data_IF_855255025879
#
_entry.id   IF_855255025879
#
_cell.length_a   1.000
_cell.length_b   1.000
_cell.length_c   1.000
_cell.angle_alpha   90.00
_cell.angle_beta   90.00
_cell.angle_gamma   90.00
#
_symmetry.space_group_name_H-M   'P 1'
#
loop_
_entity.id
_entity.type
_entity.pdbx_description
1 polymer ?
#
# COMPACT_ATOMS: atom_id res chain seq x y z
N UNK A 1 15.19 -8.78 34.01
CA UNK A 1 14.93 -7.24 33.74
C UNK A 1 13.91 -6.47 33.02
N UNK A 2 13.08 -7.20 32.70
CA UNK A 2 12.08 -6.48 31.71
C UNK A 2 11.08 -5.09 32.22
N UNK A 3 11.42 -4.25 31.37
CA UNK A 3 10.80 -3.01 31.20
C UNK A 3 11.18 -2.01 29.71
N UNK A 4 11.06 -2.36 28.42
CA UNK A 4 10.35 -1.47 27.35
C UNK A 4 11.03 -0.35 27.31
N UNK A 5 11.76 0.08 26.73
CA UNK A 5 12.62 1.04 26.13
C UNK A 5 11.72 1.45 25.12
N UNK A 6 10.75 0.96 24.81
CA UNK A 6 9.82 0.99 22.90
C UNK A 6 10.74 1.86 22.70
N UNK A 7 10.09 2.86 23.07
CA UNK A 7 10.61 4.85 22.83
C UNK A 7 11.96 4.77 22.08
N UNK A 8 12.92 4.30 22.57
CA UNK A 8 14.08 4.38 22.62
C UNK A 8 14.56 3.47 21.26
N UNK A 9 13.79 2.40 20.79
CA UNK A 9 14.09 1.00 20.23
C UNK A 9 13.21 1.95 19.06
N UNK A 10 12.02 2.48 18.98
CA UNK A 10 11.82 3.03 18.06
C UNK A 10 12.40 4.11 17.39
N UNK A 11 12.47 5.30 18.04
CA UNK A 11 13.57 6.39 17.39
C UNK A 11 15.12 5.65 16.66
N UNK A 12 15.23 4.55 17.30
CA UNK A 12 16.76 3.67 17.10
C UNK A 12 16.29 3.36 15.31
N UNK A 13 15.14 2.45 15.35
CA UNK A 13 14.71 2.22 14.01
C UNK A 13 13.98 3.01 12.97
N UNK A 14 13.71 4.33 13.54
CA UNK A 14 13.44 4.66 12.28
C UNK A 14 14.33 5.81 12.09
N UNK A 15 15.43 6.07 12.67
CA UNK A 15 16.72 6.19 12.84
C UNK A 15 17.32 5.63 11.26
N UNK A 16 17.48 4.31 11.72
CA UNK A 16 18.15 3.37 10.67
C UNK A 16 17.57 3.14 9.15
N UNK A 17 16.37 3.27 9.54
CA UNK A 17 14.87 2.77 8.62
C UNK A 17 15.87 3.96 7.58
N UNK A 18 15.77 5.52 8.10
CA UNK A 18 15.77 6.84 7.07
C UNK A 18 17.66 6.40 6.66
N UNK A 19 18.01 5.76 6.97
CA UNK A 19 19.55 5.33 7.02
C UNK A 19 20.77 6.44 7.49
N UNK A 20 19.92 7.13 8.77
CA UNK A 20 20.22 8.36 9.01
C UNK A 20 21.49 8.11 10.26
N UNK A 21 22.97 8.64 10.43
CA UNK A 21 23.78 8.42 11.70
C UNK A 21 22.94 9.15 12.89
N UNK A 22 23.18 8.62 14.17
CA UNK A 22 23.12 9.37 15.23
C UNK A 22 23.14 11.12 15.09
N UNK A 23 24.10 11.38 14.90
CA UNK A 23 24.92 13.00 14.35
C UNK A 23 24.02 13.38 13.68
N UNK A 24 23.18 12.75 12.27
CA UNK A 24 22.70 13.45 11.49
C UNK A 24 21.03 14.13 12.34
N UNK A 25 20.71 12.87 13.05
CA UNK A 25 19.28 13.42 13.58
C UNK A 25 19.58 14.18 14.64
N UNK A 26 20.77 14.28 15.60
CA UNK A 26 21.34 15.07 16.21
C UNK A 26 21.26 16.76 15.69
N UNK A 27 21.83 17.13 14.49
CA UNK A 27 21.61 18.08 13.45
C UNK A 27 20.65 18.43 13.54
N UNK A 28 19.35 17.45 13.02
CA UNK A 28 18.16 18.00 12.85
C UNK A 28 17.23 17.96 13.85
N UNK A 29 17.41 17.84 15.29
CA UNK A 29 17.19 17.93 16.25
C UNK A 29 17.52 19.00 17.14
N UNK A 30 18.64 19.49 17.15
CA UNK A 30 19.80 20.94 17.56
C UNK A 30 20.12 20.05 18.59
N UNK A 31 20.35 18.72 18.37
CA UNK A 31 20.99 17.86 19.43
C UNK A 31 22.25 17.16 19.34
N UNK A 32 22.99 17.08 20.55
CA UNK A 32 24.41 16.71 20.11
C UNK A 32 24.06 14.98 20.20
N UNK A 33 25.19 14.20 19.61
CA UNK A 33 24.85 12.87 18.91
C UNK A 33 25.00 11.77 20.45
N UNK A 34 25.49 12.17 21.33
CA UNK A 34 25.40 11.24 22.90
C UNK A 34 23.92 11.75 23.18
N UNK A 35 23.29 12.70 23.01
CA UNK A 35 21.59 12.78 23.48
C UNK A 35 21.00 12.32 22.82
N UNK A 36 21.07 11.55 21.57
CA UNK A 36 20.14 10.97 20.73
C UNK A 36 20.99 9.25 21.20
N UNK A 37 21.91 8.73 21.43
CA UNK A 37 22.61 7.89 21.88
C UNK A 37 21.43 7.38 23.15
N UNK A 38 21.76 8.20 24.19
CA UNK A 38 20.71 8.38 25.33
C UNK A 38 19.34 7.93 25.21
N UNK A 39 18.64 8.61 24.46
CA UNK A 39 17.26 8.17 23.63
C UNK A 39 17.11 7.42 23.45
N UNK A 40 17.91 6.42 22.53
CA UNK A 40 17.46 5.50 21.94
C UNK A 40 18.22 4.13 22.65
N UNK A 41 19.12 4.16 23.59
CA UNK A 41 19.40 3.45 24.62
C UNK A 41 18.48 3.58 25.97
N UNK A 42 17.10 4.43 25.78
CA UNK A 42 16.38 4.67 27.22
C UNK A 42 17.42 4.96 28.57
N UNK A 43 18.63 5.69 28.41
CA UNK A 43 19.27 6.25 29.24
C UNK A 43 18.47 7.49 29.55
N UNK A 44 17.65 8.21 28.44
CA UNK A 44 17.43 9.68 28.80
C UNK A 44 15.78 9.51 27.88
N UNK A 45 14.80 10.38 28.71
CA UNK A 45 13.66 10.11 27.84
C UNK A 45 13.61 11.45 27.32
N UNK A 46 12.89 11.95 26.01
CA UNK A 46 13.17 12.95 25.20
C UNK A 46 11.63 13.48 25.71
N UNK A 47 11.80 15.32 25.98
CA UNK A 47 10.84 15.50 26.47
C UNK A 47 9.86 16.04 25.04
N UNK A 48 8.46 16.32 25.51
CA UNK A 48 7.06 16.19 24.22
C UNK A 48 7.55 16.97 23.26
N UNK A 49 7.99 18.11 23.61
CA UNK A 49 8.91 19.13 22.55
C UNK A 49 9.41 18.15 21.28
N UNK A 50 10.68 17.87 21.94
CA UNK A 50 11.15 16.63 21.45
C UNK A 50 10.85 15.55 20.43
N UNK A 51 9.94 14.76 21.04
CA UNK A 51 8.99 13.90 20.87
C UNK A 51 8.38 14.24 19.31
N UNK A 52 7.52 15.41 19.63
CA UNK A 52 6.83 16.08 18.29
C UNK A 52 7.82 16.13 17.11
N UNK A 53 8.98 16.62 17.48
CA UNK A 53 9.89 17.17 16.22
C UNK A 53 10.31 15.91 15.88
N UNK A 54 10.82 14.64 16.43
CA UNK A 54 10.93 13.44 15.63
C UNK A 54 10.12 12.87 15.14
N UNK A 55 8.78 13.03 15.69
CA UNK A 55 7.63 12.50 15.11
C UNK A 55 6.93 12.48 13.74
N UNK A 56 6.99 14.68 13.49
CA UNK A 56 7.24 14.88 12.45
C UNK A 56 8.23 15.06 11.68
N UNK A 57 9.39 14.76 12.20
CA UNK A 57 10.47 14.39 11.13
C UNK A 57 10.19 12.64 10.19
N UNK A 58 9.83 11.77 11.17
CA UNK A 58 9.37 11.22 10.89
C UNK A 58 8.41 10.30 9.87
N UNK A 59 7.41 11.75 10.20
CA UNK A 59 5.82 11.64 9.44
C UNK A 59 4.86 10.55 9.82
N UNK A 60 5.50 10.78 11.72
CA UNK A 60 4.64 9.54 12.18
C UNK A 60 3.94 10.49 13.67
N UNK A 61 2.83 9.91 14.23
CA UNK A 61 2.19 10.85 15.28
C UNK A 61 2.87 9.89 16.93
N UNK A 62 3.18 10.82 17.84
CA UNK A 62 3.71 10.53 18.88
C UNK A 62 3.29 9.59 19.62
N UNK A 63 2.08 9.27 19.49
CA UNK A 63 1.51 8.04 19.87
C UNK A 63 1.90 6.64 19.40
N UNK A 64 1.89 6.71 17.97
CA UNK A 64 2.17 5.21 17.24
C UNK A 64 4.24 5.24 17.47
N UNK A 65 4.62 6.26 17.90
CA UNK A 65 6.44 6.37 17.87
C UNK A 65 6.66 5.44 19.48
N UNK A 66 5.63 5.98 20.52
CA UNK A 66 5.70 5.44 21.93
C UNK A 66 4.96 4.28 22.17
N UNK A 67 4.11 3.69 21.52
CA UNK A 67 3.54 2.71 21.96
C UNK A 67 3.04 1.32 20.91
N UNK A 68 3.76 1.72 19.65
CA UNK A 68 3.94 0.95 18.71
C UNK A 68 5.26 -0.19 18.77
N UNK A 69 5.68 -1.28 18.45
CA UNK A 69 7.08 -2.15 18.13
C UNK A 69 7.23 -1.83 16.57
N UNK A 70 8.12 -0.89 16.03
CA UNK A 70 8.22 -0.28 14.90
C UNK A 70 9.58 -1.31 14.12
N UNK A 71 10.06 -2.03 15.07
CA UNK A 71 11.42 -2.78 14.39
C UNK A 71 10.42 -4.33 13.64
N UNK A 72 9.35 -4.89 13.82
CA UNK A 72 8.74 -5.85 12.95
C UNK A 72 8.89 -5.43 11.18
N UNK A 73 8.41 -3.86 11.49
CA UNK A 73 7.85 -3.47 10.23
C UNK A 73 8.99 -2.75 9.29
N UNK A 74 10.55 -2.79 9.58
CA UNK A 74 11.59 -2.17 9.04
C UNK A 74 12.42 -3.37 8.64
N UNK A 75 11.95 -4.80 9.34
CA UNK A 75 12.37 -5.95 9.05
C UNK A 75 11.57 -6.44 7.83
N UNK A 76 10.20 -6.11 8.01
CA UNK A 76 8.99 -6.66 6.79
C UNK A 76 8.94 -6.16 5.44
N UNK A 77 9.56 -4.68 5.65
CA UNK A 77 9.96 -3.61 3.98
C UNK A 77 10.48 -4.51 3.31
N UNK A 78 11.42 -4.73 4.32
CA UNK A 78 13.06 -5.21 3.73
C UNK A 78 12.80 -6.92 3.60
N UNK A 79 11.75 -7.75 3.60
CA UNK A 79 11.20 -9.11 3.32
C UNK A 79 10.18 -9.05 2.43
N UNK A 80 10.35 -10.53 1.43
CA UNK A 80 9.53 -10.87 0.77
C UNK A 80 8.03 -10.91 0.68
N UNK A 81 7.63 -11.67 2.08
CA UNK A 81 6.25 -12.01 2.40
C UNK A 81 5.38 -10.70 2.52
N UNK A 82 6.01 -9.60 2.74
CA UNK A 82 5.53 -8.44 2.64
C UNK A 82 4.14 -7.80 1.18
N UNK A 83 4.79 -8.43 0.08
CA UNK A 83 4.44 -8.19 -0.95
C UNK A 83 3.64 -9.40 -1.10
N UNK A 84 3.27 -10.58 -0.80
CA UNK A 84 2.98 -11.56 -0.35
C UNK A 84 1.19 -11.36 -0.03
N UNK A 85 1.52 -10.22 1.14
CA UNK A 85 -0.11 -9.97 1.87
C UNK A 85 -0.55 -8.32 1.38
N UNK A 86 0.43 -8.02 0.24
CA UNK A 86 -0.56 -6.69 -0.83
C UNK A 86 -1.12 -7.57 -1.40
N UNK A 87 -1.37 -8.68 -2.12
CA UNK A 87 -2.25 -9.98 -2.69
C UNK A 87 -3.49 -10.47 -2.18
N UNK A 88 -3.38 -10.61 -0.86
CA UNK A 88 -4.15 -11.69 -0.56
C UNK A 88 -5.97 -11.24 0.06
N UNK A 89 -6.74 -12.22 0.53
CA UNK A 89 -8.06 -11.32 0.40
C UNK A 89 -8.30 -10.06 1.31
N UNK A 90 -7.25 -9.71 1.78
CA UNK A 90 -7.04 -8.15 2.98
C UNK A 90 -6.60 -6.94 1.77
N UNK A 91 -6.17 -7.75 0.71
CA UNK A 91 -5.24 -6.50 0.11
C UNK A 91 -6.33 -5.37 -0.42
N UNK A 92 -7.86 -5.60 -0.45
CA UNK A 92 -8.26 -4.38 -0.59
C UNK A 92 -8.61 -3.29 0.13
N UNK A 93 -7.77 -3.34 1.42
CA UNK A 93 -7.10 -2.45 2.65
C UNK A 93 -5.96 -1.19 2.21
N UNK A 94 -5.25 -2.10 1.18
CA UNK A 94 -4.37 -1.24 0.41
C UNK A 94 -4.62 0.21 -0.87
N UNK A 95 -6.18 -0.25 -1.26
CA UNK A 95 -6.73 0.50 -2.28
C UNK A 95 -7.16 1.54 -1.88
N UNK A 96 -6.84 2.96 -1.81
CA UNK A 96 -7.99 3.91 -1.28
C UNK A 96 -9.24 4.08 -2.45
N UNK A 97 -10.13 3.95 -1.60
CA UNK A 97 -11.54 4.12 -2.28
C UNK A 97 -12.67 5.56 -1.71
N UNK A 98 -13.33 5.50 -2.71
CA UNK A 98 -14.01 6.80 -2.19
C UNK A 98 -15.66 7.00 -2.88
N UNK A 99 -16.45 6.48 -1.72
CA UNK A 99 -17.66 6.85 -1.96
C UNK A 99 -18.37 8.22 -1.28
N UNK A 100 -18.56 8.61 -1.70
CA UNK A 100 -18.78 9.69 -0.82
C UNK A 100 -20.99 10.08 -0.66
N UNK A 101 -21.31 10.03 1.05
CA UNK A 101 -22.83 9.98 0.89
C UNK A 101 -23.67 11.10 -0.32
N UNK A 102 -22.94 11.86 -0.27
CA UNK A 102 -23.09 13.13 -0.94
C UNK A 102 -23.51 12.91 -2.61
N UNK A 103 -22.92 11.89 -3.17
CA UNK A 103 -22.95 11.23 -4.53
C UNK A 103 -24.15 10.23 -5.03
N UNK A 104 -24.65 10.05 -3.99
CA UNK A 104 -25.81 9.09 -4.17
C UNK A 104 -26.98 9.76 -5.16
N UNK A 105 -27.17 11.53 -5.38
CA UNK A 105 -27.66 11.84 -5.77
C UNK A 105 -27.45 13.12 -7.05
N UNK A 106 -25.78 12.47 -7.43
CA UNK A 106 -25.45 13.20 -8.33
C UNK A 106 -26.21 13.20 -9.38
N UNK A 107 -27.12 13.23 -9.92
CA UNK A 107 -28.12 12.97 -11.56
C UNK A 107 -26.83 12.09 -12.51
N UNK A 108 -25.75 11.46 -12.08
CA UNK A 108 -24.84 10.69 -12.72
C UNK A 108 -25.21 9.23 -12.69
N UNK A 109 -26.14 8.86 -13.63
CA UNK A 109 -26.66 6.94 -13.23
C UNK A 109 -25.19 6.29 -13.15
N UNK A 110 -24.35 6.44 -14.03
CA UNK A 110 -23.23 5.77 -14.30
C UNK A 110 -22.49 5.86 -13.28
N UNK A 111 -22.33 6.98 -12.60
CA UNK A 111 -21.69 6.98 -11.29
C UNK A 111 -22.38 6.22 -10.24
N UNK A 112 -23.53 6.28 -10.02
CA UNK A 112 -24.48 5.55 -9.12
C UNK A 112 -24.24 4.12 -9.42
N UNK A 113 -23.64 3.36 -10.16
CA UNK A 113 -23.98 2.14 -11.07
C UNK A 113 -22.54 1.45 -10.51
N UNK A 114 -22.08 2.66 -10.84
CA UNK A 114 -20.16 2.10 -10.44
C UNK A 114 -19.97 2.19 -9.12
N UNK A 115 -20.54 3.04 -8.02
CA UNK A 115 -20.25 3.19 -6.68
C UNK A 115 -21.16 2.26 -6.05
N UNK A 116 -22.39 1.58 -6.52
CA UNK A 116 -23.12 0.00 -6.03
C UNK A 116 -22.29 -0.97 -6.34
N UNK A 117 -21.83 -0.85 -7.21
CA UNK A 117 -20.60 -2.60 -7.77
C UNK A 117 -18.88 -1.86 -7.16
N UNK A 118 -18.60 -1.29 -6.58
CA UNK A 118 -17.85 -1.03 -6.00
C UNK A 118 -18.41 -1.26 -4.14
N UNK A 119 -19.31 -0.86 -3.77
CA UNK A 119 -20.11 -1.71 -2.71
C UNK A 119 -20.07 -3.13 -2.36
N UNK A 120 -20.83 -3.29 -3.82
CA UNK A 120 -20.53 -5.13 -3.93
C UNK A 120 -19.11 -5.82 -3.94
N UNK A 121 -18.57 -5.30 -4.68
CA UNK A 121 -17.12 -5.53 -4.24
C UNK A 121 -16.44 -5.93 -3.39
N UNK A 122 -16.48 -4.41 -2.57
CA UNK A 122 -15.99 -4.09 -0.94
C UNK A 122 -16.44 -5.20 -0.12
N UNK A 123 -18.35 -5.88 -0.03
CA UNK A 123 -18.85 -6.47 0.56
C UNK A 123 -18.17 -7.74 0.44
N UNK A 124 -18.42 -8.50 -0.54
CA UNK A 124 -17.56 -10.07 -0.81
C UNK A 124 -16.67 -10.44 -0.80
N UNK A 125 -15.26 -9.30 -0.82
CA UNK A 125 -14.18 -9.58 -0.28
C UNK A 125 -13.95 -9.46 0.88
N UNK A 126 -14.69 -9.01 1.80
CA UNK A 126 -14.69 -8.92 3.11
C UNK A 126 -15.21 -10.76 3.91
N UNK A 127 -16.17 -10.96 2.59
CA UNK A 127 -16.79 -12.35 3.27
C UNK A 127 -15.80 -13.93 1.96
N UNK A 128 -14.75 -13.13 1.44
CA UNK A 128 -14.11 -14.19 1.22
C UNK A 128 -14.59 -14.75 -0.39
N UNK A 129 -15.51 -14.11 -0.92
CA UNK A 129 -16.21 -14.81 -1.93
C UNK A 129 -15.37 -14.58 -3.20
N UNK A 130 -15.26 -14.96 -4.62
CA UNK A 130 -14.65 -15.17 -5.66
C UNK A 130 -15.42 -14.10 -6.17
N UNK A 131 -15.20 -12.89 -7.22
CA UNK A 131 -15.47 -11.64 -7.96
C UNK A 131 -15.30 -12.20 -9.07
N UNK A 132 -16.24 -12.21 -9.78
CA UNK A 132 -15.78 -12.22 -11.52
C UNK A 132 -15.18 -10.85 -11.78
N UNK A 133 -14.21 -11.09 -12.89
CA UNK A 133 -13.24 -10.05 -13.56
C UNK A 133 -14.74 -9.38 -14.34
N UNK A 134 -15.27 -9.86 -14.88
CA UNK A 134 -16.46 -8.60 -15.91
C UNK A 134 -16.96 -7.80 -14.76
N UNK A 135 -16.75 -8.20 -13.31
CA UNK A 135 -17.86 -7.33 -12.64
C UNK A 135 -16.84 -5.62 -12.46
N UNK A 136 -15.60 -5.84 -12.58
CA UNK A 136 -14.17 -4.94 -12.31
C UNK A 136 -14.51 -4.45 -13.84
N UNK A 137 -14.56 -5.26 -15.34
CA UNK A 137 -14.25 -4.01 -16.25
C UNK A 137 -15.76 -3.61 -16.57
N UNK A 138 -16.68 -4.35 -16.56
CA UNK A 138 -18.13 -3.27 -16.14
C UNK A 138 -17.84 -1.88 -15.26
N UNK A 139 -17.45 -2.19 -13.94
CA UNK A 139 -17.41 -0.96 -12.74
C UNK A 139 -16.27 -0.08 -13.54
N UNK A 140 -15.06 -0.21 -14.44
CA UNK A 140 -14.30 0.91 -14.81
C UNK A 140 -15.05 1.28 -16.30
N UNK A 141 -15.85 0.49 -16.97
CA UNK A 141 -16.60 1.23 -18.18
C UNK A 141 -17.69 2.42 -17.37
N UNK A 142 -18.14 1.42 -16.48
CA UNK A 142 -19.10 3.17 -15.69
C UNK A 142 -18.19 3.99 -15.32
N UNK A 143 -17.20 3.93 -14.88
CA UNK A 143 -16.81 4.98 -14.09
C UNK A 143 -15.24 6.20 -15.13
N UNK A 144 -15.45 5.45 -16.07
CA UNK A 144 -14.64 6.09 -17.34
C UNK A 144 -16.06 7.11 -17.95
N UNK A 145 -17.47 6.27 -18.07
CA UNK A 145 -18.10 6.77 -19.17
C UNK A 145 -18.68 8.36 -18.28
N UNK A 146 -19.25 7.81 -16.75
CA UNK A 146 -19.50 9.25 -15.61
C UNK A 146 -18.09 10.06 -15.42
N UNK A 147 -16.84 9.95 -15.89
CA UNK A 147 -16.20 10.72 -15.86
C UNK A 147 -15.98 11.46 -16.87
N UNK A 148 -16.29 10.70 -18.31
CA UNK A 148 -16.56 11.94 -19.49
C UNK A 148 -18.28 12.66 -19.23
N UNK A 149 -18.69 12.33 -18.82
CA UNK A 149 -20.32 13.42 -18.79
C UNK A 149 -19.91 14.29 -17.63
N UNK A 150 -18.82 14.11 -16.30
CA UNK A 150 -18.54 15.71 -15.81
C UNK A 150 -17.44 15.88 -16.28
N UNK A 151 -16.96 15.88 -17.27
CA UNK A 151 -15.43 16.79 -17.84
C UNK A 151 -14.15 16.25 -16.78
N UNK A 152 -14.51 15.11 -16.13
CA UNK A 152 -13.27 14.93 -15.35
C UNK A 152 -13.12 16.14 -14.07
N UNK A 153 -14.26 16.48 -13.53
CA UNK A 153 -14.03 17.28 -13.08
C UNK A 153 -14.33 16.80 -11.35
N UNK A 154 -14.59 15.71 -11.01
CA UNK A 154 -14.82 14.85 -9.97
C UNK A 154 -13.21 14.32 -9.50
N UNK A 155 -12.98 14.13 -8.42
CA UNK A 155 -11.37 13.65 -8.10
C UNK A 155 -11.59 12.28 -7.83
N UNK A 156 -12.95 11.65 -7.31
CA UNK A 156 -13.19 10.26 -7.06
C UNK A 156 -13.48 9.41 -7.54
N UNK A 157 -13.99 9.77 -8.84
CA UNK A 157 -14.27 8.96 -10.55
C UNK A 157 -12.60 8.75 -10.21
N UNK A 158 -11.55 9.65 -10.50
CA UNK A 158 -10.19 9.25 -10.85
C UNK A 158 -9.16 8.40 -9.66
N UNK A 159 -9.68 8.31 -8.35
CA UNK A 159 -9.11 7.49 -7.45
C UNK A 159 -9.93 6.31 -7.83
N UNK A 160 -11.38 6.04 -7.99
CA UNK A 160 -11.99 5.00 -7.87
C UNK A 160 -11.63 3.98 -9.41
N UNK A 161 -11.39 5.25 -10.35
CA UNK A 161 -10.77 3.94 -11.65
C UNK A 161 -9.69 3.30 -11.57
N UNK A 162 -8.80 3.82 -10.29
CA UNK A 162 -7.23 3.05 -10.34
C UNK A 162 -7.30 2.47 -9.05
N UNK A 163 -8.27 2.36 -8.25
CA UNK A 163 -8.74 1.70 -7.18
C UNK A 163 -9.34 0.44 -8.33
N UNK A 164 -9.76 0.55 -8.99
CA UNK A 164 -10.90 -0.58 -9.52
C UNK A 164 -9.73 -1.17 -10.65
N UNK A 165 -9.19 -0.63 -11.62
CA UNK A 165 -7.64 -1.23 -12.26
C UNK A 165 -6.67 -2.06 -11.37
N UNK A 166 -6.59 -1.35 -9.83
CA UNK A 166 -5.62 -1.93 -8.87
C UNK A 166 -5.97 -3.48 -8.63
N UNK A 167 -7.42 -3.34 -8.12
CA UNK A 167 -8.24 -4.71 -7.82
C UNK A 167 -8.53 -6.03 -8.74
N UNK A 168 -8.85 -5.17 -10.35
CA UNK A 168 -8.43 -5.83 -11.45
C UNK A 168 -7.06 -6.94 -11.24
N UNK A 169 -6.36 -6.13 -11.07
CA UNK A 169 -4.69 -6.85 -11.15
C UNK A 169 -4.57 -7.83 -10.06
N UNK A 170 -5.04 -7.12 -8.59
CA UNK A 170 -4.74 -8.10 -7.94
C UNK A 170 -5.45 -9.57 -7.91
N UNK A 171 -6.51 -9.83 -8.38
CA UNK A 171 -7.38 -10.59 -8.84
C UNK A 171 -6.27 -11.74 -9.75
N UNK A 172 -5.73 -11.43 -10.49
CA UNK A 172 -4.89 -12.04 -11.40
C UNK A 172 -4.00 -12.79 -10.89
N UNK A 173 -3.45 -12.16 -9.34
CA UNK A 173 -2.42 -12.94 -8.41
C UNK A 173 -3.06 -13.94 -7.53
N UNK A 174 -4.16 -13.30 -6.92
CA UNK A 174 -4.85 -14.70 -6.32
C UNK A 174 -5.78 -16.22 -6.93
N UNK A 175 -6.02 -15.65 -8.13
CA UNK A 175 -6.46 -16.82 -9.02
C UNK A 175 -5.09 -17.83 -9.12
N UNK A 176 -3.78 -16.97 -9.25
CA UNK A 176 -2.77 -18.11 -9.16
C UNK A 176 -2.51 -18.57 -8.55
N UNK A 177 -2.44 -18.09 -6.85
CA UNK A 177 -1.62 -18.76 -5.97
C UNK A 177 -3.16 -19.03 -5.62
N UNK A 178 -4.05 -19.23 -5.94
CA UNK A 178 -5.53 -19.99 -5.68
C UNK A 178 -5.44 -21.65 -6.15
N UNK A 179 -5.23 -21.71 -7.89
CA UNK A 179 -4.64 -22.87 -8.11
C UNK A 179 -3.72 -23.64 -7.51
N UNK A 180 -2.19 -22.86 -7.78
CA UNK A 180 -1.40 -23.44 -6.94
C UNK A 180 -1.55 -24.21 -6.00
N UNK A 181 -1.93 -23.72 -4.74
CA UNK A 181 -2.56 -23.71 -3.95
C UNK A 181 -3.52 -25.26 -3.63
N UNK A 182 -4.82 -25.12 -4.66
CA UNK A 182 -5.51 -26.30 -4.62
C UNK A 182 -5.17 -27.44 -5.10
N UNK A 183 -4.33 -27.08 -6.79
CA UNK A 183 -3.55 -27.93 -7.01
C UNK A 183 -2.41 -29.11 -6.36
N UNK A 184 -1.61 -28.56 -4.92
CA UNK A 184 -0.79 -29.05 -4.31
C UNK A 184 -1.93 -29.76 -2.95
N UNK A 185 -2.83 -29.07 -2.62
CA UNK A 185 -3.52 -29.80 -1.83
C UNK A 185 -4.27 -31.12 -2.29
N UNK A 186 -4.81 -31.19 -4.17
CA UNK A 186 -5.38 -32.54 -4.03
C UNK A 186 -3.74 -33.45 -4.45
N UNK A 187 -2.80 -33.02 -4.33
CA UNK A 187 -1.69 -33.37 -4.62
C UNK A 187 -1.28 -34.11 -3.07
N UNK A 188 -1.67 -33.75 -2.16
CA UNK A 188 -1.31 -34.42 -0.75
C UNK A 188 0.39 -33.98 -0.45
N UNK A 189 0.91 -32.64 -0.81
CA UNK A 189 2.12 -32.16 -0.66
C UNK A 189 2.56 -30.85 -0.55
N UNK A 190 2.07 -30.43 0.54
CA UNK A 190 2.08 -28.94 1.28
C UNK A 190 3.00 -29.23 2.12
N UNK A 191 3.74 -28.27 2.22
CA UNK A 191 5.24 -27.74 3.39
C UNK A 191 5.26 -26.13 3.05
N UNK A 192 6.04 -25.56 4.38
CA UNK A 192 5.53 -24.46 4.84
C UNK A 192 6.37 -23.30 3.90
N UNK A 193 7.04 -23.64 3.45
CA UNK A 193 7.95 -23.41 1.74
C UNK A 193 6.76 -22.84 0.93
N UNK A 194 5.99 -24.17 0.99
CA UNK A 194 4.96 -24.14 -0.59
C UNK A 194 4.03 -22.43 -0.24
N UNK A 195 3.70 -21.95 0.44
CA UNK A 195 2.98 -21.12 0.73
C UNK A 195 3.98 -19.99 0.60
N UNK A 196 5.15 -19.64 0.62
CA UNK A 196 6.21 -18.40 0.29
C UNK A 196 6.88 -18.64 -1.11
N UNK A 197 6.44 -19.28 -1.95
CA UNK A 197 6.99 -19.28 -3.87
C UNK A 197 5.93 -19.42 -4.46
N UNK A 198 5.36 -17.79 -5.04
CA UNK A 198 5.31 -17.73 -6.55
C UNK A 198 6.50 -18.56 -7.14
N UNK A 199 6.14 -19.79 -7.76
CA UNK A 199 8.06 -20.04 -8.90
C UNK A 199 7.74 -19.20 -9.85
N UNK A 200 8.20 -18.41 -10.13
CA UNK A 200 8.33 -17.32 -11.48
C UNK A 200 8.64 -18.16 -12.86
N UNK A 201 8.16 -19.95 -13.09
CA UNK A 201 8.29 -20.59 -13.47
C UNK A 201 6.97 -21.15 -14.31
N UNK A 202 6.02 -20.52 -13.91
CA UNK A 202 5.11 -20.55 -14.27
C UNK A 202 4.91 -18.86 -14.95
N UNK A 203 4.52 -18.29 -15.93
CA UNK A 203 3.88 -18.51 -17.03
C UNK A 203 4.13 -17.95 -18.32
N UNK A 204 4.65 -18.14 -19.64
CA UNK A 204 4.54 -17.07 -20.92
C UNK A 204 3.03 -16.61 -20.61
N UNK A 205 2.19 -17.04 -20.88
CA UNK A 205 0.82 -16.96 -21.30
C UNK A 205 0.05 -15.81 -20.31
N UNK A 206 0.73 -16.20 -18.81
CA UNK A 206 0.16 -15.13 -17.72
C UNK A 206 1.04 -13.90 -17.96
N UNK A 207 2.22 -13.65 -18.33
CA UNK A 207 3.01 -12.94 -18.76
C UNK A 207 2.20 -11.68 -19.98
N UNK A 208 1.82 -12.55 -21.14
CA UNK A 208 1.34 -12.02 -21.79
C UNK A 208 -0.50 -11.47 -21.62
N UNK A 209 -1.28 -11.90 -20.63
CA UNK A 209 -2.30 -11.54 -19.69
C UNK A 209 -2.00 -9.78 -19.50
N UNK A 210 -0.83 -9.69 -18.66
CA UNK A 210 -0.53 -9.10 -17.78
C UNK A 210 -0.04 -7.84 -18.76
N UNK A 211 1.12 -8.17 -20.10
CA UNK A 211 0.93 -6.98 -20.51
C UNK A 211 -0.38 -6.56 -21.57
N UNK A 212 -0.53 -7.30 -21.68
CA UNK A 212 -2.05 -6.94 -22.62
C UNK A 212 -3.31 -5.89 -21.92
N UNK A 213 -2.87 -6.52 -20.36
CA UNK A 213 -4.04 -5.72 -19.37
C UNK A 213 -3.44 -4.10 -18.93
N UNK A 214 -1.59 -3.98 -19.14
CA UNK A 214 -1.52 -3.11 -18.77
C UNK A 214 -1.16 -2.34 -20.01
N UNK A 215 -1.31 -2.79 -21.50
CA UNK A 215 -1.38 -1.85 -23.08
C UNK A 215 -2.81 -1.53 -22.63
N UNK A 216 -3.70 -1.66 -22.21
CA UNK A 216 -5.24 -1.71 -22.48
C UNK A 216 -5.72 -0.55 -21.50
N UNK A 217 -4.60 -0.63 -19.81
CA UNK A 217 -5.00 0.17 -19.04
C UNK A 217 -4.59 1.57 -18.49
N UNK A 218 -3.07 1.69 -19.94
CA UNK A 218 -2.05 2.16 -18.83
C UNK A 218 -2.35 4.14 -19.33
N UNK A 219 -2.93 4.59 -20.44
CA UNK A 219 -3.69 5.39 -20.45
C UNK A 219 -4.95 6.02 -19.32
N UNK A 220 -5.56 5.28 -18.99
CA UNK A 220 -6.27 5.22 -17.80
C UNK A 220 -5.66 5.54 -16.44
N UNK A 221 -4.76 4.75 -16.27
CA UNK A 221 -3.99 4.76 -15.31
C UNK A 221 -3.35 6.58 -15.16
N UNK A 222 -2.61 6.33 -16.28
CA UNK A 222 -1.91 7.89 -16.16
C UNK A 222 -2.79 8.95 -16.44
N UNK A 223 -4.06 9.13 -17.19
CA UNK A 223 -4.54 9.96 -16.88
C UNK A 223 -5.57 10.77 -15.55
N UNK A 224 -5.59 9.37 -14.65
CA UNK A 224 -6.27 9.77 -13.40
C UNK A 224 -5.35 10.06 -12.54
N UNK A 225 -3.90 9.68 -12.39
CA UNK A 225 -2.74 9.79 -11.57
C UNK A 225 -2.35 11.58 -12.00
N UNK A 226 -2.36 11.42 -13.15
CA UNK A 226 -1.90 13.05 -13.82
C UNK A 226 -3.29 14.07 -13.15
N UNK A 227 -4.72 13.89 -13.21
CA UNK A 227 -5.95 14.76 -12.40
C UNK A 227 -5.43 14.29 -11.30
N UNK A 228 -5.42 13.27 -10.25
CA UNK A 228 -5.12 13.24 -8.97
C UNK A 228 -3.85 14.61 -8.74
N UNK A 229 -2.93 14.72 -9.19
CA UNK A 229 -2.02 15.40 -8.54
C UNK A 229 -2.11 16.56 -9.55
N UNK A 230 -3.36 17.04 -10.10
CA UNK A 230 -3.52 18.51 -10.20
C UNK A 230 -3.74 19.36 -9.10
N UNK A 231 -4.61 18.51 -8.07
CA UNK A 231 -5.13 19.43 -7.16
C UNK A 231 -3.93 18.60 -5.53
N UNK A 232 -3.69 19.57 -4.92
CA UNK A 232 -2.85 19.41 -3.68
C UNK A 232 -3.49 18.71 -2.34
N UNK A 233 -4.60 18.49 -1.96
CA UNK A 233 -5.48 17.41 -1.62
C UNK A 233 -5.32 16.00 -2.32
N UNK A 234 -5.16 16.09 -3.19
CA UNK A 234 -5.29 14.80 -4.18
C UNK A 234 -4.20 14.21 -4.50
N UNK A 235 -2.76 15.00 -3.99
CA UNK A 235 -1.65 14.52 -5.01
C UNK A 235 -1.18 13.50 -4.26
N UNK A 236 -1.05 13.36 -2.99
CA UNK A 236 -0.91 12.47 -2.06
C UNK A 236 -1.31 10.89 -2.77
N UNK A 237 -2.11 10.98 -3.12
CA UNK A 237 -2.81 9.61 -3.44
C UNK A 237 -2.20 9.79 -5.19
N UNK A 238 -1.95 10.02 -5.49
CA UNK A 238 -1.55 10.01 -7.13
C UNK A 238 0.26 9.48 -7.15
N UNK A 239 0.40 10.07 -5.81
CA UNK A 239 2.25 9.81 -5.70
C UNK A 239 1.95 8.60 -5.07
N UNK A 240 0.96 8.47 -3.94
CA UNK A 240 0.84 6.52 -3.06
C UNK A 240 0.83 5.80 -4.88
N UNK A 241 0.14 5.90 -5.62
CA UNK A 241 -0.40 5.00 -6.78
C UNK A 241 0.68 4.83 -8.29
N UNK A 242 1.47 6.06 -8.27
CA UNK A 242 2.99 5.89 -8.76
C UNK A 242 3.63 4.78 -7.99
N UNK A 243 4.49 4.67 -6.64
CA UNK A 243 4.81 3.85 -5.77
C UNK A 243 4.20 2.92 -5.59
N UNK A 244 3.14 2.61 -5.80
CA UNK A 244 2.11 1.02 -5.39
C UNK A 244 2.30 0.41 -7.02
N UNK A 245 2.45 1.47 -8.40
CA UNK A 245 2.53 0.81 -9.56
C UNK A 245 3.73 -0.38 -9.55
N UNK A 246 4.76 -0.13 -8.99
CA UNK A 246 6.34 -0.16 -9.11
C UNK A 246 5.98 -1.35 -8.39
N UNK A 247 5.61 -1.30 -6.92
CA UNK A 247 5.53 -2.28 -5.57
C UNK A 247 4.67 -3.65 -6.57
N UNK A 248 3.57 -3.64 -7.00
CA UNK A 248 2.98 -4.56 -7.67
C UNK A 248 3.40 -4.94 -8.80
N UNK A 249 4.62 -4.28 -9.04
CA UNK A 249 5.14 -5.32 -10.47
C UNK A 249 3.69 -4.97 -11.68
N UNK A 250 2.88 -3.62 -11.82
CA UNK A 250 2.31 -2.74 -12.95
C UNK A 250 2.67 -2.10 -13.24
N UNK A 251 4.05 -2.53 -14.21
CA UNK A 251 4.49 -1.58 -14.74
C UNK A 251 4.87 -2.11 -15.93
N UNK A 252 5.41 -1.17 -17.30
CA UNK A 252 5.63 -1.83 -18.39
C UNK A 252 7.00 -1.16 -18.36
N UNK A 253 8.32 -2.16 -18.02
CA UNK A 253 9.38 -2.04 -17.78
C UNK A 253 10.59 -3.15 -18.19
N UNK A 254 11.94 -2.69 -18.98
CA UNK A 254 12.48 -3.85 -19.17
C UNK A 254 13.53 -4.53 -18.02
N UNK A 255 12.77 -4.24 -16.78
CA UNK A 255 13.32 -4.47 -15.29
C UNK A 255 12.69 -6.14 -14.72
N UNK A 256 13.35 -6.96 -14.18
CA UNK A 256 12.67 -7.96 -13.83
C UNK A 256 11.68 -7.44 -12.42
N UNK A 257 10.90 -8.15 -12.34
CA UNK A 257 9.79 -7.91 -11.35
C UNK A 257 10.17 -7.51 -9.61
N UNK A 258 11.10 -8.60 -9.32
CA UNK A 258 11.72 -8.12 -8.39
C UNK A 258 12.65 -6.68 -8.03
N UNK A 259 13.27 -5.91 -9.18
CA UNK A 259 13.48 -4.96 -9.18
C UNK A 259 12.48 -4.26 -9.01
N UNK A 260 11.57 -3.78 -9.91
CA UNK A 260 10.42 -2.90 -9.89
C UNK A 260 9.82 -3.06 -8.79
N UNK A 261 9.63 -4.34 -8.16
CA UNK A 261 8.89 -3.94 -6.46
C UNK A 261 9.86 -3.96 -5.52
N UNK A 262 11.39 -4.12 -5.66
CA UNK A 262 12.60 -2.79 -5.48
C UNK A 262 12.40 -1.29 -5.15
N UNK A 263 12.27 -0.64 -6.22
CA UNK A 263 11.94 0.28 -6.55
C UNK A 263 10.94 0.97 -6.03
N UNK A 264 9.38 0.02 -6.24
CA UNK A 264 8.21 0.58 -5.67
C UNK A 264 8.40 0.47 -4.27
N UNK A 265 9.33 -0.06 -3.59
CA UNK A 265 9.66 -0.31 -2.08
C UNK A 265 9.90 1.05 -1.63
N UNK A 266 11.23 1.90 -2.15
CA UNK A 266 12.10 2.81 -2.23
C UNK A 266 11.27 3.97 -2.15
N UNK A 267 10.10 4.13 -3.57
CA UNK A 267 9.55 4.94 -3.66
C UNK A 267 8.27 5.15 -2.12
N UNK A 268 7.51 3.83 -1.87
CA UNK A 268 6.58 4.02 -0.61
C UNK A 268 7.24 4.33 0.32
N UNK A 269 8.52 4.01 0.82
CA UNK A 269 9.13 4.56 1.95
C UNK A 269 9.80 6.13 1.62
N UNK A 270 9.99 6.46 0.74
CA UNK A 270 10.07 8.28 0.56
C UNK A 270 8.75 8.92 0.76
N UNK A 271 7.36 7.73 -0.16
CA UNK A 271 6.21 8.68 0.60
C UNK A 271 5.57 8.99 1.87
N UNK A 272 5.98 7.82 2.71
CA UNK A 272 5.86 7.77 4.31
C UNK A 272 7.11 8.50 4.55
N UNK A 273 8.19 9.01 4.25
CA UNK A 273 9.12 10.30 4.49
C UNK A 273 8.48 11.76 4.83
N UNK A 274 7.44 11.92 3.50
CA UNK A 274 7.13 12.89 3.12
C UNK A 274 5.48 13.17 4.07
N UNK A 275 5.46 12.03 4.15
CA UNK A 275 3.79 12.13 5.41
C UNK A 275 2.66 12.02 4.14
N UNK A 276 2.77 11.52 3.99
CA UNK A 276 1.91 10.59 2.74
C UNK A 276 0.97 10.02 3.42
N UNK A 277 -0.64 10.45 3.89
CA UNK A 277 -1.41 9.53 4.49
C UNK A 277 -1.81 8.05 3.90
N UNK A 278 -1.38 8.14 2.65
CA UNK A 278 -2.13 6.67 2.05
C UNK A 278 -1.36 6.08 2.40
N UNK A 279 0.37 6.29 2.23
CA UNK A 279 1.34 5.30 2.43
C UNK A 279 1.69 4.98 4.23
N UNK A 280 0.89 6.25 4.55
CA UNK A 280 1.54 5.90 6.13
C UNK A 280 0.08 4.91 6.73
N UNK A 281 -1.09 4.85 6.15
CA UNK A 281 -2.25 4.10 6.22
C UNK A 281 -2.28 2.74 6.07
N UNK A 282 -1.39 2.25 5.33
CA UNK A 282 -1.20 0.97 4.93
C UNK A 282 0.05 0.60 5.92
N UNK A 283 1.32 1.55 6.59
CA UNK A 283 2.09 1.13 7.50
C UNK A 283 1.25 0.64 8.59
N UNK A 284 0.26 1.44 9.33
CA UNK A 284 -0.14 1.17 10.41
C UNK A 284 -1.20 0.03 10.42
N UNK A 285 -2.04 -0.66 9.34
CA UNK A 285 -2.03 -1.62 9.01
C UNK A 285 -1.72 -2.66 9.58
N UNK A 286 -0.35 -2.41 8.85
CA UNK A 286 0.74 -3.57 9.05
C UNK A 286 1.40 -3.49 10.47
N UNK A 287 1.59 -2.80 10.77
CA UNK A 287 2.15 -2.99 12.61
C UNK A 287 0.78 -3.29 13.50
N UNK A 288 -0.58 -3.17 13.13
CA UNK A 288 -1.62 -4.18 14.05
C UNK A 288 -1.64 -5.48 14.10
N UNK A 289 -1.93 -5.56 12.60
CA UNK A 289 -1.89 -7.54 13.10
C UNK A 289 -0.74 -8.23 12.70
N UNK A 290 0.27 -7.36 13.47
CA UNK A 290 1.65 -8.32 14.01
C UNK A 290 1.38 -8.67 15.38
N UNK A 291 -0.03 -8.47 16.03
CA UNK A 291 -0.08 -9.10 17.41
C UNK A 291 -1.24 -10.40 17.39
N UNK A 292 -0.60 -11.56 17.41
CA UNK A 292 -1.25 -12.76 17.18
C UNK A 292 -1.75 -13.00 18.78
N UNK A 293 -1.60 -12.29 19.28
CA UNK A 293 -2.38 -12.03 20.94
C UNK A 293 -3.17 -10.99 21.22
N UNK A 294 -4.38 -10.86 20.57
CA UNK A 294 -5.64 -10.96 21.03
C UNK A 294 -6.84 -11.29 20.83
#
# INVERSE_FOLDING_TARGET
MDNNNLLGKNIKCLRNFFGETQSDLGKILNLEKNTISEYENGKRTPITETMVKIAEHYGISVEVMMHSDLSPMVKMMKNTPFIENLVGPNSYIFYPSFVSEDCLDTGNDHLNKAYNKIRYIKRNLGNYEEISTTIFCDTLMELITASNEENGCNMEIHANILWTIFMWWSAFVDIEIQRNIKQKIMLKKIKASDLLGIDEKNSAVMNNKRVDFLKTNEIYINTAIKILKSREEWADLGDYYIAFRYLTNMVDTDFPANLNRTIGQEMMLSCIKMGNKYAINILSYFMDNQNPFN
#
